data_IF_554018796736
#
_entry.id   IF_554018796736
#
_cell.length_a   1.000
_cell.length_b   1.000
_cell.length_c   1.000
_cell.angle_alpha   90.00
_cell.angle_beta   90.00
_cell.angle_gamma   90.00
#
_symmetry.space_group_name_H-M   'P 1'
#
loop_
_entity.id
_entity.type
_entity.pdbx_description
1 polymer ?
#
# COMPACT_ATOMS: atom_id res chain seq x y z
N UNK A 1 15.61 -1.45 -12.49
CA UNK A 1 16.99 -1.28 -13.03
C UNK A 1 18.25 -1.08 -11.93
N UNK A 2 17.73 -0.64 -10.49
CA UNK A 2 18.24 -0.30 -9.47
C UNK A 2 19.66 -1.58 -9.18
N UNK A 3 19.09 -2.73 -9.30
CA UNK A 3 19.80 -3.58 -8.97
C UNK A 3 21.06 -4.28 -9.80
N UNK A 4 19.58 -4.25 -11.01
CA UNK A 4 20.64 -4.37 -12.30
C UNK A 4 21.91 -3.85 -12.50
N UNK A 5 22.23 -3.09 -11.69
CA UNK A 5 23.47 -2.05 -11.92
C UNK A 5 24.47 -1.85 -10.94
N UNK A 6 24.71 -3.06 -10.14
CA UNK A 6 25.02 -3.65 -9.04
C UNK A 6 25.87 -4.73 -9.39
N UNK A 7 27.44 -5.01 -9.31
CA UNK A 7 28.04 -6.47 -9.11
C UNK A 7 27.36 -6.90 -8.12
N UNK A 8 27.51 -6.60 -7.21
CA UNK A 8 27.02 -7.23 -5.59
C UNK A 8 26.03 -8.31 -5.89
N UNK A 9 25.88 -9.50 -4.94
CA UNK A 9 24.71 -10.09 -4.75
C UNK A 9 23.80 -9.28 -3.72
N UNK A 10 22.37 -8.93 -4.15
CA UNK A 10 21.37 -8.36 -3.13
C UNK A 10 20.05 -9.24 -2.99
N UNK A 11 20.44 -10.68 -3.53
CA UNK A 11 19.52 -11.22 -2.79
C UNK A 11 20.13 -12.80 -2.25
N UNK A 12 19.35 -12.83 -1.33
CA UNK A 12 19.72 -14.21 -0.89
C UNK A 12 20.04 -15.40 -1.86
N UNK A 13 20.33 -16.35 -1.25
CA UNK A 13 20.59 -18.13 -2.39
C UNK A 13 19.48 -18.80 -1.87
N UNK A 14 19.39 -18.63 -0.67
CA UNK A 14 18.12 -19.53 -0.30
C UNK A 14 17.00 -19.52 0.80
N UNK A 15 17.01 -18.05 0.55
CA UNK A 15 15.72 -17.40 0.74
C UNK A 15 14.99 -16.94 -0.03
N UNK A 16 13.73 -16.24 0.09
CA UNK A 16 12.89 -15.54 -0.83
C UNK A 16 13.00 -14.30 -0.91
N UNK A 17 13.82 -13.68 0.37
CA UNK A 17 13.93 -11.97 0.01
C UNK A 17 15.36 -11.43 -0.70
N UNK A 18 15.31 -10.08 -0.62
CA UNK A 18 16.67 -9.87 -0.34
C UNK A 18 17.40 -9.26 0.66
N UNK A 19 18.96 -9.56 0.55
CA UNK A 19 20.04 -9.09 1.24
C UNK A 19 19.55 -7.46 2.35
N UNK A 20 20.45 -7.83 3.44
CA UNK A 20 20.34 -6.16 4.31
C UNK A 20 20.85 -5.19 3.45
N UNK A 21 21.72 -5.96 2.25
CA UNK A 21 22.47 -4.63 1.32
C UNK A 21 21.30 -4.25 0.42
N UNK A 22 20.53 -4.80 -0.22
CA UNK A 22 19.79 -5.15 -1.32
C UNK A 22 18.60 -3.86 -0.33
N UNK A 23 18.02 -4.43 0.70
CA UNK A 23 17.07 -3.16 1.93
C UNK A 23 17.37 -1.86 2.04
N UNK A 24 19.42 -1.92 1.98
CA UNK A 24 19.63 -0.39 2.09
C UNK A 24 19.73 0.36 0.93
N UNK A 25 19.91 -0.63 0.00
CA UNK A 25 20.17 0.35 -1.59
C UNK A 25 18.10 0.63 -2.02
N UNK A 26 17.66 0.05 -1.84
CA UNK A 26 16.53 0.26 -1.47
C UNK A 26 15.82 1.18 -0.85
N UNK A 27 16.50 1.30 0.53
CA UNK A 27 15.82 2.15 1.22
C UNK A 27 16.86 3.86 1.09
N UNK A 28 17.66 3.69 0.17
CA UNK A 28 18.45 5.31 -0.35
C UNK A 28 17.63 5.58 -1.68
N UNK A 29 16.94 4.19 -2.23
CA UNK A 29 16.16 5.42 -3.67
C UNK A 29 15.08 5.57 -2.77
N UNK A 30 14.17 4.94 -2.55
CA UNK A 30 13.00 5.38 -1.64
C UNK A 30 12.95 6.80 -0.99
N UNK A 31 14.16 7.15 -0.08
CA UNK A 31 14.31 8.28 0.77
C UNK A 31 14.80 9.72 -0.53
N UNK A 32 15.64 9.34 -1.63
CA UNK A 32 16.02 10.40 -2.41
C UNK A 32 14.40 10.40 -2.74
N UNK A 33 13.74 9.61 -3.54
CA UNK A 33 12.55 10.38 -3.84
C UNK A 33 11.24 11.15 -2.87
N UNK A 34 11.04 10.69 -1.66
CA UNK A 34 10.74 11.20 -0.27
C UNK A 34 11.64 12.73 -0.23
N UNK A 35 12.75 13.19 -0.68
CA UNK A 35 13.35 14.06 0.01
C UNK A 35 14.27 14.14 0.98
N UNK A 36 14.54 12.75 1.37
CA UNK A 36 15.24 12.31 2.63
C UNK A 36 16.40 11.64 2.70
N UNK A 37 17.76 12.88 3.34
CA UNK A 37 18.88 12.49 3.39
C UNK A 37 19.15 10.84 3.49
N UNK A 38 19.56 10.21 2.51
CA UNK A 38 20.42 8.92 3.16
C UNK A 38 21.17 8.56 2.28
N UNK A 39 22.06 7.51 2.96
CA UNK A 39 23.46 6.92 2.36
C UNK A 39 23.89 5.37 2.89
N UNK A 40 23.15 4.59 3.08
CA UNK A 40 23.33 3.59 4.15
C UNK A 40 23.83 2.52 3.01
N UNK A 41 23.74 2.40 1.39
CA UNK A 41 24.83 1.37 1.03
C UNK A 41 25.99 1.32 1.18
N UNK A 42 26.38 2.75 0.67
CA UNK A 42 27.98 3.04 0.84
C UNK A 42 28.41 3.45 2.25
N UNK A 43 28.05 4.32 3.28
CA UNK A 43 27.99 4.73 4.30
C UNK A 43 27.96 4.32 5.71
N UNK A 44 27.31 2.83 5.12
CA UNK A 44 27.02 2.04 6.73
C UNK A 44 28.10 1.11 6.86
N UNK A 45 28.45 0.77 8.28
CA UNK A 45 29.15 0.01 8.69
C UNK A 45 28.16 -1.26 8.83
N UNK A 46 28.36 -2.57 8.08
CA UNK A 46 27.61 -4.03 8.06
C UNK A 46 28.52 -5.39 8.75
N UNK A 47 27.63 -5.93 9.48
CA UNK A 47 28.16 -7.40 10.40
C UNK A 47 27.64 -8.20 9.52
N UNK A 48 28.67 -8.90 9.25
CA UNK A 48 28.11 -10.56 8.99
C UNK A 48 27.67 -11.43 9.86
N UNK A 49 26.41 -11.78 9.76
CA UNK A 49 25.32 -12.47 10.59
C UNK A 49 25.26 -13.79 9.87
N UNK A 50 25.05 -15.20 10.75
CA UNK A 50 24.14 -16.25 9.78
C UNK A 50 22.80 -16.07 9.92
N UNK A 51 22.38 -16.36 9.00
CA UNK A 51 21.24 -16.01 8.11
C UNK A 51 20.47 -17.51 7.66
N UNK A 52 19.63 -17.63 8.41
CA UNK A 52 18.64 -19.03 7.71
C UNK A 52 17.84 -18.76 6.67
N UNK A 53 17.82 -19.18 5.45
CA UNK A 53 16.85 -19.07 4.86
C UNK A 53 15.24 -19.46 4.73
N UNK A 54 14.18 -18.90 4.13
CA UNK A 54 13.05 -19.31 4.25
C UNK A 54 12.27 -20.48 3.36
N UNK A 55 13.55 -20.65 2.13
CA UNK A 55 13.40 -21.22 1.46
C UNK A 55 13.83 -22.37 1.54
N UNK A 56 15.10 -22.35 2.62
CA UNK A 56 15.56 -23.74 2.76
C UNK A 56 14.93 -24.51 3.91
N UNK A 57 13.88 -23.70 4.37
CA UNK A 57 13.79 -23.92 5.96
C UNK A 57 12.56 -25.06 5.62
N UNK A 58 11.81 -24.44 4.19
CA UNK A 58 10.39 -24.81 3.73
C UNK A 58 11.04 -26.19 3.22
N UNK A 59 12.34 -26.29 2.71
CA UNK A 59 12.57 -27.45 1.84
C UNK A 59 13.30 -28.54 2.55
N UNK A 60 14.18 -28.32 3.51
CA UNK A 60 14.41 -28.71 4.48
C UNK A 60 15.08 -28.44 5.80
N UNK A 61 13.36 -29.02 6.94
CA UNK A 61 13.36 -28.29 8.19
C UNK A 61 13.63 -29.39 8.92
N UNK A 62 14.64 -30.43 8.90
CA UNK A 62 15.51 -30.63 9.87
C UNK A 62 17.07 -30.19 9.40
N UNK A 63 17.19 -29.41 8.16
CA UNK A 63 18.74 -28.84 8.27
C UNK A 63 19.18 -27.81 9.11
N UNK A 64 20.05 -27.72 8.86
CA UNK A 64 20.97 -26.53 9.29
C UNK A 64 22.24 -25.77 8.50
N UNK A 65 21.82 -25.88 7.02
CA UNK A 65 22.78 -24.63 6.73
C UNK A 65 22.05 -23.23 6.47
N UNK A 66 23.28 -22.28 7.04
CA UNK A 66 22.81 -21.03 6.81
C UNK A 66 23.47 -20.18 5.72
N UNK A 67 23.48 -18.96 5.38
CA UNK A 67 23.34 -18.24 4.50
C UNK A 67 24.09 -16.83 5.41
N UNK A 68 24.76 -16.04 4.81
CA UNK A 68 25.35 -14.57 5.30
C UNK A 68 24.60 -13.70 5.13
N UNK A 69 23.43 -12.88 6.41
CA UNK A 69 23.54 -11.67 5.73
C UNK A 69 24.81 -10.78 6.25
N UNK A 70 24.36 -9.43 5.83
CA UNK A 70 25.78 -8.83 5.89
C UNK A 70 24.20 -7.36 6.92
N UNK A 71 24.27 -7.46 7.83
CA UNK A 71 23.68 -6.39 8.72
C UNK A 71 23.98 -5.39 9.26
N UNK A 72 23.04 -4.08 9.15
CA UNK A 72 23.45 -3.26 9.01
C UNK A 72 24.01 -2.79 11.11
N UNK A 73 25.15 -1.94 11.03
CA UNK A 73 25.29 -2.12 12.43
C UNK A 73 25.17 -0.26 13.15
N UNK A 74 24.46 -0.42 13.57
CA UNK A 74 25.06 1.39 14.50
C UNK A 74 23.50 1.91 14.15
N UNK A 75 22.73 1.49 13.45
CA UNK A 75 21.17 1.82 12.97
C UNK A 75 20.58 3.02 14.35
N UNK A 76 20.14 4.19 14.61
CA UNK A 76 19.73 4.70 15.31
C UNK A 76 18.30 5.25 15.49
N UNK A 77 17.81 4.42 16.04
CA UNK A 77 16.27 4.62 16.35
C UNK A 77 15.79 3.56 17.39
N UNK A 78 14.64 3.87 18.32
CA UNK A 78 14.28 3.60 19.49
C UNK A 78 12.72 2.64 18.71
N UNK A 79 12.46 1.36 19.38
CA UNK A 79 10.69 1.16 18.99
C UNK A 79 10.71 0.28 20.68
N UNK A 80 9.71 -0.53 20.47
CA UNK A 80 8.91 -0.55 21.78
C UNK A 80 9.40 -1.97 21.91
N UNK A 81 9.15 -2.65 23.54
CA UNK A 81 9.88 -3.44 24.09
C UNK A 81 8.89 -4.56 23.23
N UNK A 82 9.60 -5.74 23.12
CA UNK A 82 9.16 -6.97 22.38
C UNK A 82 8.64 -6.98 21.06
N UNK A 83 8.74 -5.85 20.48
CA UNK A 83 8.73 -5.57 19.03
C UNK A 83 9.75 -6.24 18.19
N UNK A 84 9.28 -7.26 17.18
CA UNK A 84 10.03 -7.83 16.08
C UNK A 84 9.69 -7.28 14.41
N UNK A 85 11.12 -8.03 13.70
CA UNK A 85 10.75 -7.44 12.37
C UNK A 85 9.30 -7.81 11.59
N UNK A 86 8.46 -9.37 12.21
CA UNK A 86 7.83 -9.25 11.82
C UNK A 86 6.09 -9.21 12.59
N UNK A 87 6.59 -8.18 13.44
CA UNK A 87 5.32 -7.29 14.26
C UNK A 87 4.45 -6.86 13.06
N UNK A 88 3.08 -6.99 13.16
CA UNK A 88 2.01 -6.30 12.43
C UNK A 88 2.22 -4.71 12.60
N UNK A 89 2.47 -4.60 13.86
CA UNK A 89 2.62 -3.15 13.25
C UNK A 89 4.00 -3.16 14.43
N UNK A 90 4.80 -1.53 14.08
CA UNK A 90 6.16 -1.71 14.73
C UNK A 90 5.93 0.89 14.69
N UNK A 91 6.18 0.86 15.59
CA UNK A 91 6.40 2.50 16.22
C UNK A 91 7.85 2.35 16.28
N UNK A 92 8.23 3.18 15.60
CA UNK A 92 9.86 3.63 16.25
C UNK A 92 10.03 5.53 16.12
N UNK A 93 10.54 6.10 16.89
CA UNK A 93 11.00 7.12 17.62
C UNK A 93 12.78 7.42 16.48
N UNK A 94 13.12 7.96 15.58
CA UNK A 94 14.78 8.48 15.08
C UNK A 94 14.89 9.50 15.40
N UNK A 95 16.14 9.91 14.61
CA UNK A 95 16.95 10.57 14.74
C UNK A 95 16.71 11.86 13.45
N UNK A 96 16.14 11.53 12.66
CA UNK A 96 15.57 12.19 11.32
C UNK A 96 14.47 13.07 11.32
N UNK A 97 13.97 13.64 10.51
CA UNK A 97 12.92 14.43 10.55
C UNK A 97 11.47 13.85 9.82
N UNK A 98 10.22 14.36 10.25
CA UNK A 98 8.97 14.47 9.71
C UNK A 98 8.51 12.60 10.36
N UNK A 99 7.58 12.49 9.71
CA UNK A 99 6.64 11.30 9.91
C UNK A 99 6.29 10.61 8.92
N UNK A 100 6.51 9.05 9.07
CA UNK A 100 6.05 8.17 7.72
C UNK A 100 5.49 7.01 8.35
N UNK A 101 4.45 6.92 7.38
CA UNK A 101 3.43 5.73 7.57
C UNK A 101 3.33 5.03 7.00
N UNK A 102 4.35 3.56 6.61
CA UNK A 102 4.35 2.50 5.46
C UNK A 102 3.44 1.10 5.74
N UNK A 103 3.16 0.73 4.53
CA UNK A 103 2.78 -0.52 5.11
C UNK A 103 3.69 -1.29 4.25
N UNK A 104 3.57 -2.58 4.63
CA UNK A 104 4.94 -3.42 3.68
C UNK A 104 4.64 -4.86 4.03
N UNK A 105 5.28 -5.63 2.98
CA UNK A 105 5.22 -6.86 3.29
C UNK A 105 6.61 -7.90 3.83
N UNK A 106 6.59 -8.97 3.92
CA UNK A 106 8.10 -9.22 3.80
C UNK A 106 9.46 -9.05 3.94
N UNK A 107 9.51 -8.55 2.15
CA UNK A 107 10.18 -7.91 1.94
C UNK A 107 10.66 -6.31 3.32
N UNK A 108 9.64 -5.85 3.35
CA UNK A 108 10.22 -4.85 4.40
C UNK A 108 10.69 -5.28 5.78
N UNK A 109 11.02 -6.51 5.64
CA UNK A 109 11.60 -6.54 7.11
C UNK A 109 12.48 -6.03 7.41
N UNK A 110 13.65 -6.61 6.38
CA UNK A 110 15.33 -5.96 6.59
C UNK A 110 15.46 -4.29 6.28
N UNK A 111 13.84 -3.65 5.63
CA UNK A 111 14.06 -2.29 4.90
C UNK A 111 13.75 -1.60 6.19
N UNK A 112 12.44 -1.68 6.60
CA UNK A 112 11.85 -0.98 8.15
C UNK A 112 12.81 -0.46 8.75
N UNK A 113 13.72 -0.91 9.25
CA UNK A 113 15.07 0.13 10.33
C UNK A 113 16.18 1.35 9.82
N UNK A 114 16.22 1.13 8.40
CA UNK A 114 17.06 2.07 7.62
C UNK A 114 15.94 3.22 7.27
N UNK A 115 14.47 3.07 6.93
CA UNK A 115 13.67 3.67 6.99
C UNK A 115 13.02 4.46 7.99
N UNK A 116 13.40 3.07 9.57
CA UNK A 116 12.94 4.18 10.87
C UNK A 116 14.20 4.68 11.42
N UNK A 117 15.25 4.78 10.91
CA UNK A 117 16.38 5.91 11.00
C UNK A 117 16.10 7.03 10.49
N UNK A 118 15.72 7.10 9.50
CA UNK A 118 15.43 8.55 8.05
C UNK A 118 14.40 9.38 8.84
N UNK A 119 13.63 8.89 9.88
CA UNK A 119 12.30 10.08 10.48
C UNK A 119 12.81 9.73 10.87
N UNK A 120 11.78 11.47 12.07
CA UNK A 120 11.71 11.44 13.33
C UNK A 120 10.45 10.27 14.12
N UNK A 121 9.20 10.07 13.86
CA UNK A 121 8.30 9.03 14.06
C UNK A 121 8.41 8.14 12.70
N UNK A 122 7.70 6.97 13.02
CA UNK A 122 7.65 6.13 11.84
C UNK A 122 6.64 4.80 12.50
N UNK A 123 5.52 4.82 11.46
CA UNK A 123 4.56 3.53 11.88
C UNK A 123 4.54 2.56 10.34
N UNK A 124 4.60 1.17 10.79
CA UNK A 124 5.22 0.53 9.28
C UNK A 124 4.02 -0.84 10.12
N UNK A 125 3.40 -1.31 9.14
CA UNK A 125 2.16 -2.06 9.25
C UNK A 125 2.27 -2.78 8.23
N UNK A 126 2.00 -4.33 8.37
CA UNK A 126 1.98 -5.46 7.49
C UNK A 126 0.57 -5.84 6.90
N UNK A 127 -0.58 -4.88 7.33
CA UNK A 127 -1.49 -4.76 6.98
C UNK A 127 -1.74 -5.12 5.68
N UNK A 128 -2.70 -5.57 4.94
CA UNK A 128 -2.91 -5.93 3.87
C UNK A 128 -3.43 -5.31 2.71
N UNK A 129 -4.99 -5.03 3.91
CA UNK A 129 -5.31 -3.84 3.65
C UNK A 129 -5.24 -2.47 4.28
N UNK A 130 -4.99 -1.42 3.08
CA UNK A 130 -4.21 -0.54 3.30
C UNK A 130 -5.22 0.67 3.97
N UNK A 131 -5.47 0.60 5.18
CA UNK A 131 -5.97 2.08 5.56
C UNK A 131 -5.49 3.34 6.13
N UNK A 132 -5.81 3.86 4.90
CA UNK A 132 -4.76 5.52 4.63
C UNK A 132 -5.20 6.92 5.70
N UNK A 133 -6.51 6.37 5.88
CA UNK A 133 -6.68 7.59 6.63
C UNK A 133 -5.91 7.69 8.23
N UNK A 134 -5.10 6.53 8.20
CA UNK A 134 -3.79 6.66 9.51
C UNK A 134 -2.98 7.62 9.16
N UNK A 135 -2.62 7.97 7.79
CA UNK A 135 -2.08 9.03 7.38
C UNK A 135 -2.21 10.46 8.10
N UNK A 136 -3.90 10.73 8.56
CA UNK A 136 -4.47 11.92 8.77
C UNK A 136 -4.23 11.99 10.31
N UNK A 137 -4.44 10.56 11.19
CA UNK A 137 -4.58 10.34 12.56
C UNK A 137 -2.89 10.70 13.28
N UNK A 138 -2.11 9.97 12.16
CA UNK A 138 -0.63 9.86 12.40
C UNK A 138 0.20 11.18 12.20
N UNK A 139 -0.53 12.72 11.50
CA UNK A 139 0.25 13.72 11.00
C UNK A 139 1.52 13.01 9.80
N UNK A 140 1.20 12.13 9.06
CA UNK A 140 2.06 11.55 8.21
C UNK A 140 2.46 12.71 7.66
N UNK A 141 3.75 13.15 7.23
CA UNK A 141 4.30 13.64 6.11
C UNK A 141 4.70 12.91 4.89
N UNK A 142 4.65 11.55 4.59
CA UNK A 142 5.11 11.06 3.59
C UNK A 142 4.11 9.55 3.69
N UNK A 143 3.70 8.74 3.03
CA UNK A 143 2.61 7.47 2.86
C UNK A 143 3.52 6.74 2.27
N UNK A 144 3.82 5.75 2.37
CA UNK A 144 4.86 4.40 1.46
C UNK A 144 4.31 2.73 1.55
N UNK A 145 4.08 2.51 0.42
CA UNK A 145 3.62 1.26 0.11
C UNK A 145 4.67 0.14 -0.36
N UNK A 146 5.55 -0.94 0.14
CA UNK A 146 6.27 -1.57 0.18
C UNK A 146 5.83 -3.12 -0.09
N UNK A 147 5.68 -3.40 -1.76
CA UNK A 147 5.24 -4.54 -1.85
C UNK A 147 6.19 -4.54 -2.93
N UNK A 148 6.18 -6.63 -3.27
CA UNK A 148 6.86 -7.35 -3.78
C UNK A 148 6.17 -7.63 -5.25
N UNK A 149 6.43 -7.53 -6.34
CA UNK A 149 6.15 -7.95 -7.71
C UNK A 149 4.69 -8.92 -7.94
N UNK A 150 4.79 -9.63 -6.98
CA UNK A 150 4.28 -11.49 -7.38
C UNK A 150 2.71 -10.99 -6.63
N UNK A 151 2.96 -9.70 -5.66
CA UNK A 151 1.40 -9.53 -4.76
C UNK A 151 0.57 -8.34 -5.49
N UNK A 152 1.04 -7.49 -6.41
CA UNK A 152 0.65 -6.34 -7.17
C UNK A 152 -0.40 -6.51 -7.37
N UNK A 153 -1.35 -7.99 -7.03
CA UNK A 153 -3.00 -8.42 -7.15
C UNK A 153 -3.68 -7.75 -6.00
N UNK A 154 -2.71 -7.55 -5.42
CA UNK A 154 -3.21 -7.17 -3.86
C UNK A 154 -4.08 -5.85 -3.33
N UNK A 155 -3.37 -5.08 -4.43
CA UNK A 155 -4.14 -3.70 -4.48
C UNK A 155 -5.27 -3.65 -5.26
N UNK A 156 -6.11 -4.51 -5.94
CA UNK A 156 -7.22 -4.68 -6.36
C UNK A 156 -8.00 -5.24 -5.40
N UNK A 157 -7.36 -6.65 -4.95
CA UNK A 157 -7.97 -7.79 -4.15
C UNK A 157 -8.63 -7.00 -2.95
N UNK A 158 -7.74 -6.26 -2.35
CA UNK A 158 -7.73 -6.19 -0.94
C UNK A 158 -7.54 -4.17 -1.11
N UNK A 159 -8.97 -3.37 -1.67
CA UNK A 159 -8.58 -1.90 -1.93
C UNK A 159 -8.21 -1.42 -0.79
N UNK A 160 -7.32 -0.48 -0.83
CA UNK A 160 -6.90 0.52 0.24
C UNK A 160 -8.45 1.29 0.90
N UNK A 161 -8.20 1.85 2.21
CA UNK A 161 -9.41 2.45 2.98
C UNK A 161 -8.87 3.91 2.74
N UNK A 162 -9.25 4.71 2.02
CA UNK A 162 -9.36 6.11 2.16
C UNK A 162 -10.35 6.78 1.65
N UNK A 163 -11.23 8.23 1.94
CA UNK A 163 -11.92 8.89 1.23
C UNK A 163 -11.69 9.27 -0.42
N UNK A 164 -12.58 8.90 -1.03
CA UNK A 164 -12.74 9.21 -2.25
C UNK A 164 -12.61 10.83 -2.52
N UNK A 165 -11.44 10.73 -3.63
CA UNK A 165 -11.61 12.66 -3.82
C UNK A 165 -12.06 12.88 -4.96
N UNK A 166 -12.62 13.93 -4.10
CA UNK A 166 -13.63 14.78 -5.46
C UNK A 166 -13.56 14.94 -6.61
N UNK A 167 -13.80 14.81 -7.61
CA UNK A 167 -13.52 14.91 -9.57
C UNK A 167 -14.53 15.90 -9.45
N UNK A 168 -14.17 16.91 -10.99
CA UNK A 168 -15.22 17.14 -11.83
C UNK A 168 -15.07 16.28 -12.66
N UNK A 169 -16.34 15.98 -13.50
CA UNK A 169 -16.28 15.48 -14.47
C UNK A 169 -17.43 16.15 -15.74
N UNK A 170 -17.66 15.85 -16.73
CA UNK A 170 -19.16 16.53 -17.68
C UNK A 170 -19.84 15.03 -17.68
N UNK A 171 -20.88 14.64 -17.23
CA UNK A 171 -21.58 13.60 -17.41
C UNK A 171 -22.91 13.66 -18.56
N UNK A 172 -22.51 15.16 -18.85
CA UNK A 172 -23.40 15.25 -19.66
C UNK A 172 -23.65 14.75 -20.95
N UNK A 173 -24.55 14.18 -21.38
CA UNK A 173 -24.45 13.12 -23.08
C UNK A 173 -23.48 11.87 -22.65
N UNK A 174 -23.45 11.48 -21.04
CA UNK A 174 -22.65 9.83 -21.63
C UNK A 174 -23.91 8.88 -21.95
N UNK A 175 -23.19 7.66 -22.44
CA UNK A 175 -24.21 6.88 -22.53
C UNK A 175 -24.90 6.32 -22.03
N UNK A 176 -26.13 5.71 -22.09
CA UNK A 176 -26.53 4.67 -20.67
C UNK A 176 -25.52 3.73 -20.52
N UNK A 177 -25.91 3.05 -19.35
CA UNK A 177 -25.15 1.92 -18.90
C UNK A 177 -25.82 1.19 -17.74
N UNK A 178 -25.45 0.25 -17.17
CA UNK A 178 -25.85 -0.59 -16.01
C UNK A 178 -24.38 -0.99 -15.15
N UNK A 179 -25.16 -0.63 -13.98
CA UNK A 179 -24.00 -1.28 -12.55
C UNK A 179 -24.63 -1.33 -11.53
N UNK A 180 -24.28 -2.05 -10.81
CA UNK A 180 -25.06 -2.62 -9.65
C UNK A 180 -23.52 -1.37 -8.27
N UNK A 181 -24.41 -1.09 -7.29
CA UNK A 181 -23.92 -0.80 -5.88
C UNK A 181 -24.27 -0.62 -4.90
N UNK A 182 -23.64 -1.65 -3.59
CA UNK A 182 -23.69 -1.79 -2.41
C UNK A 182 -23.01 -1.03 -1.48
N UNK A 183 -23.65 -0.72 -0.11
CA UNK A 183 -22.93 0.34 1.10
C UNK A 183 -22.71 -1.31 1.99
N UNK A 184 -21.07 -1.25 1.77
CA UNK A 184 -20.72 -2.03 2.57
C UNK A 184 -20.40 -1.51 4.26
N UNK A 185 -20.78 -0.15 4.96
CA UNK A 185 -20.28 0.12 5.75
C UNK A 185 -20.64 1.72 6.21
N UNK A 186 -21.18 2.02 7.60
CA UNK A 186 -21.28 3.44 7.57
C UNK A 186 -20.00 3.81 8.87
N UNK A 187 -18.65 4.54 8.96
CA UNK A 187 -18.26 5.10 10.19
C UNK A 187 -17.56 6.15 10.18
N UNK A 188 -17.71 7.30 10.97
CA UNK A 188 -17.41 8.51 11.24
C UNK A 188 -17.45 9.39 10.20
N UNK A 189 -18.74 9.11 9.82
CA UNK A 189 -19.35 10.29 8.72
C UNK A 189 -18.78 10.22 7.53
N UNK A 190 -18.73 8.63 7.13
CA UNK A 190 -17.79 8.23 6.11
C UNK A 190 -19.02 7.32 5.56
N UNK A 191 -19.12 6.18 4.28
CA UNK A 191 -19.67 5.30 4.11
C UNK A 191 -19.12 4.55 3.17
N UNK A 192 -18.71 3.04 3.04
CA UNK A 192 -18.04 2.36 2.35
C UNK A 192 -18.98 1.84 1.15
N UNK A 193 -18.76 1.69 -0.57
CA UNK A 193 -19.59 1.49 -1.33
C UNK A 193 -18.34 0.85 -2.18
N UNK A 194 -19.59 -0.65 -2.46
CA UNK A 194 -19.22 -1.54 -3.41
C UNK A 194 -20.21 -1.90 -4.48
N UNK A 195 -19.23 -2.08 -5.91
CA UNK A 195 -19.77 -2.37 -6.92
C UNK A 195 -19.70 -2.78 -8.34
N UNK A 196 -20.46 -3.34 -9.27
CA UNK A 196 -19.71 -4.04 -10.63
C UNK A 196 -20.30 -2.94 -11.65
N UNK A 197 -19.75 -3.27 -12.48
CA UNK A 197 -20.19 -2.65 -13.49
C UNK A 197 -20.55 -3.88 -14.79
N UNK A 198 -21.33 -3.55 -15.52
CA UNK A 198 -22.62 -4.17 -16.10
C UNK A 198 -22.12 -3.92 -17.55
N UNK A 199 -20.44 -4.90 -18.34
CA UNK A 199 -20.67 -4.57 -19.59
C UNK A 199 -18.45 -4.37 -19.56
N UNK A 200 -18.51 -3.29 -20.76
CA UNK A 200 -16.76 -3.38 -20.87
C UNK A 200 -16.30 -2.31 -20.25
N UNK A 201 -15.31 -1.48 -19.97
CA UNK A 201 -14.70 -1.24 -18.91
C UNK A 201 -13.11 -1.09 -19.48
N UNK A 202 -12.75 0.07 -20.24
CA UNK A 202 -11.75 0.68 -20.05
C UNK A 202 -10.60 0.67 -18.52
N UNK A 203 -10.41 -0.70 -18.80
CA UNK A 203 -9.32 -0.84 -17.49
C UNK A 203 -7.97 0.41 -16.74
N UNK A 204 -7.64 1.08 -18.09
CA UNK A 204 -6.57 2.11 -17.86
C UNK A 204 -7.35 3.57 -17.61
N UNK A 205 -8.83 3.69 -17.31
CA UNK A 205 -9.78 4.73 -16.93
C UNK A 205 -10.00 4.21 -15.69
N UNK A 206 -10.22 6.07 -15.14
CA UNK A 206 -11.09 6.13 -13.82
C UNK A 206 -12.74 5.27 -13.97
N UNK A 207 -13.37 4.97 -12.49
CA UNK A 207 -14.58 5.27 -12.19
C UNK A 207 -14.33 6.34 -11.53
N UNK A 208 -15.89 6.68 -11.82
CA UNK A 208 -16.64 7.91 -10.70
C UNK A 208 -17.75 7.75 -10.25
N UNK A 209 -18.10 7.42 -9.34
CA UNK A 209 -19.15 7.55 -8.60
C UNK A 209 -19.91 8.76 -8.50
N UNK A 210 -21.38 9.36 -8.66
CA UNK A 210 -21.79 9.91 -8.45
C UNK A 210 -22.59 10.22 -7.02
N UNK A 211 -22.49 10.80 -5.90
CA UNK A 211 -23.35 11.04 -4.53
C UNK A 211 -23.68 12.20 -4.60
N UNK A 212 -25.07 12.40 -4.48
CA UNK A 212 -25.78 13.84 -3.76
C UNK A 212 -25.29 15.32 -4.71
N UNK A 213 -24.99 15.02 -5.97
CA UNK A 213 -24.57 16.04 -6.67
C UNK A 213 -22.63 16.14 -6.92
N UNK A 214 -22.02 15.59 -6.44
CA UNK A 214 -21.01 15.71 -6.28
C UNK A 214 -20.12 14.47 -6.95
N UNK A 215 -18.95 13.92 -7.26
CA UNK A 215 -18.91 12.85 -8.18
C UNK A 215 -17.05 12.37 -7.44
N UNK A 216 -17.00 11.27 -7.03
CA UNK A 216 -15.98 10.67 -6.30
C UNK A 216 -15.01 9.57 -7.46
N UNK A 217 -13.54 9.83 -7.29
CA UNK A 217 -12.79 8.72 -7.65
C UNK A 217 -13.64 7.35 -7.27
N UNK A 218 -13.68 6.51 -7.78
CA UNK A 218 -13.21 5.01 -7.03
C UNK A 218 -12.07 3.87 -7.57
N UNK A 219 -11.70 3.61 -6.64
CA UNK A 219 -10.62 1.88 -6.63
C UNK A 219 -11.28 1.11 -7.34
N UNK A 220 -10.69 0.82 -8.38
CA UNK A 220 -10.99 -0.61 -9.22
C UNK A 220 -10.34 -1.49 -8.38
N UNK A 221 -11.50 -3.03 -8.39
CA UNK A 221 -11.47 -4.02 -7.72
C UNK A 221 -11.22 -4.97 -9.21
N UNK A 222 -11.17 -6.37 -8.66
CA UNK A 222 -10.99 -7.53 -9.39
C UNK A 222 -12.40 -7.86 -10.35
N UNK A 223 -13.64 -7.67 -9.48
CA UNK A 223 -14.87 -7.88 -10.48
C UNK A 223 -15.60 -6.38 -10.21
N UNK A 224 -14.99 -5.40 -10.21
CA UNK A 224 -15.74 -3.81 -9.97
C UNK A 224 -15.03 -2.99 -9.59
N UNK A 225 -15.50 -2.15 -8.72
CA UNK A 225 -15.33 -1.01 -7.95
C UNK A 225 -15.14 -0.62 -6.44
N UNK A 226 -14.61 0.17 -5.74
CA UNK A 226 -15.44 0.33 -4.33
C UNK A 226 -14.81 2.11 -4.13
N UNK A 227 -15.57 2.74 -3.01
CA UNK A 227 -15.23 3.84 -2.42
C UNK A 227 -15.35 4.33 -1.27
N UNK A 228 -14.76 5.30 -0.53
CA UNK A 228 -15.37 5.37 0.66
C UNK A 228 -16.27 7.15 0.20
N UNK A 229 -17.24 7.14 0.62
CA UNK A 229 -17.79 8.53 0.46
C UNK A 229 -17.94 9.58 1.61
N UNK A 230 -18.22 10.31 1.48
CA UNK A 230 -18.21 11.44 2.51
C UNK A 230 -20.10 10.87 3.06
N UNK A 231 -20.75 10.77 4.24
CA UNK A 231 -21.58 10.94 4.54
C UNK A 231 -22.11 9.74 5.32
N UNK A 232 -23.51 9.54 5.53
CA UNK A 232 -24.24 7.93 6.30
C UNK A 232 -25.06 7.22 5.37
N UNK A 233 -24.40 7.63 4.07
CA UNK A 233 -24.98 6.70 3.06
C UNK A 233 -26.36 7.28 2.55
N UNK A 234 -27.47 6.94 1.47
CA UNK A 234 -28.85 6.89 1.67
C UNK A 234 -28.59 8.27 0.25
N UNK A 235 -29.56 8.68 -0.59
CA UNK A 235 -29.69 9.50 -1.73
C UNK A 235 -29.29 8.81 -3.18
N UNK A 236 -28.82 9.63 -4.25
CA UNK A 236 -28.43 9.34 -5.19
C UNK A 236 -27.15 8.95 -5.81
N UNK A 237 -27.27 7.67 -6.30
CA UNK A 237 -25.99 7.54 -6.34
C UNK A 237 -25.91 7.07 -8.29
N UNK A 238 -25.07 7.55 -8.85
CA UNK A 238 -24.44 7.24 -9.96
C UNK A 238 -23.36 6.61 -10.66
N UNK A 239 -22.77 5.77 -11.12
CA UNK A 239 -21.73 5.50 -11.49
C UNK A 239 -21.55 5.75 -13.41
N UNK A 240 -20.05 6.19 -13.33
CA UNK A 240 -19.54 6.36 -14.59
C UNK A 240 -18.35 6.21 -14.91
N UNK A 241 -17.88 5.27 -16.46
CA UNK A 241 -16.54 5.05 -16.43
C UNK A 241 -16.38 5.14 -17.84
N UNK A 242 -15.73 4.45 -18.95
CA UNK A 242 -15.05 4.82 -19.82
C UNK A 242 -15.42 3.13 -20.82
N UNK A 243 -15.77 3.26 -22.00
CA UNK A 243 -16.07 2.10 -22.43
C UNK A 243 -16.14 2.37 -24.17
N UNK A 244 -14.43 1.62 -24.81
CA UNK A 244 -14.48 2.30 -25.72
C UNK A 244 -13.90 3.63 -25.90
N UNK A 245 -13.15 4.10 -25.15
CA UNK A 245 -13.28 5.70 -25.40
C UNK A 245 -14.73 6.56 -25.18
N UNK A 246 -15.37 6.46 -24.84
CA UNK A 246 -17.06 6.68 -24.79
C UNK A 246 -17.27 6.56 -23.37
N UNK A 247 -17.69 8.05 -22.69
CA UNK A 247 -17.90 8.24 -21.19
C UNK A 247 -19.38 7.53 -21.36
N UNK A 248 -19.81 6.22 -20.00
CA UNK A 248 -21.21 5.75 -20.04
C UNK A 248 -21.35 5.98 -18.64
N UNK A 249 -22.52 6.20 -18.20
CA UNK A 249 -22.85 5.90 -16.90
C UNK A 249 -24.04 5.44 -16.45
N UNK A 250 -24.25 4.77 -15.39
CA UNK A 250 -25.57 4.41 -14.88
C UNK A 250 -25.95 4.98 -13.36
N UNK A 251 -27.15 5.54 -13.68
CA UNK A 251 -28.14 5.56 -12.26
C UNK A 251 -28.03 4.46 -11.30
N UNK A 252 -28.22 4.80 -10.16
CA UNK A 252 -28.14 3.55 -9.07
C UNK A 252 -29.10 3.61 -7.53
N UNK A 253 -30.40 2.89 -8.17
CA UNK A 253 -31.32 2.85 -7.15
C UNK A 253 -31.13 1.72 -6.23
N UNK A 254 -30.36 2.61 -4.80
CA UNK A 254 -30.12 1.30 -4.20
C UNK A 254 -31.59 1.24 -3.37
N UNK A 255 -31.85 0.20 -2.80
CA UNK A 255 -33.17 -0.15 -2.11
C UNK A 255 -32.63 -0.03 -0.36
N UNK A 256 -32.96 1.12 -0.24
CA UNK A 256 -33.49 1.03 1.49
C UNK A 256 -33.50 0.11 2.11
N UNK A 257 -32.53 -1.00 2.36
CA UNK A 257 -33.02 -2.17 3.84
C UNK A 257 -34.14 -1.49 4.20
N UNK A 258 -35.23 -2.24 4.74
CA UNK A 258 -36.04 -1.75 5.96
C UNK A 258 -34.77 -2.42 6.77
N UNK A 259 -35.05 -2.06 7.84
CA UNK A 259 -33.82 -2.39 9.31
C UNK A 259 -34.59 -1.25 10.26
#
# INVERSE_FOLDING_TARGET
ELFAAEDATLYFAHDSHWTSRGAALAADALNAELGVESGYADGYEFESRAHTGDLFEMLYPAGRDTETDDAPAGLAFTQGEGVRPDSITIDTEGAGEGRLLMFRDSFGELLYPFMAEGFAEARFSRQAAYDLTLAEELSADCVVIEIVERNLSWLYEQPALLPASEREIDAAGAAPGAASLDIEGVSDGFHSVTGAISGEIDVDSPVYIGYNGAWYEALLTNDGFTAMLPGEGGGEYAACWYSGGELVCARINIESGEG
#
